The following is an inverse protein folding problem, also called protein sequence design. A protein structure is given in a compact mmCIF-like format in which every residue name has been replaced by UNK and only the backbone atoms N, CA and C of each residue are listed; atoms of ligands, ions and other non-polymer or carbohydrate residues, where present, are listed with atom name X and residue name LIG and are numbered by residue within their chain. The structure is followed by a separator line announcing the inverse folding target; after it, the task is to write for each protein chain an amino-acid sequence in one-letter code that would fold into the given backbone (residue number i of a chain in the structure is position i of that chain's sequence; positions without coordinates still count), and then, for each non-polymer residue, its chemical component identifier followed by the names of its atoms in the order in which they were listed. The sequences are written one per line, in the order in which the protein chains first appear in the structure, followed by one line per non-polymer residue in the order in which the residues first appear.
data_IF_030781119980
#
_entry.id   IF_030781119980
#
_cell.length_a   1.000
_cell.length_b   1.000
_cell.length_c   1.000
_cell.angle_alpha   90.00
_cell.angle_beta   90.00
_cell.angle_gamma   90.00
#
_symmetry.space_group_name_H-M   'P 1'
#
loop_
_entity.id
_entity.type
_entity.pdbx_description
1 polymer ?
#
# COMPACT_ATOMS: atom_id res chain seq x y z
N UNK A 1 6.35 -20.12 -4.98
CA UNK A 1 6.37 -18.89 -4.70
C UNK A 1 7.41 -18.62 -3.52
N UNK A 2 8.42 -18.08 -3.70
CA UNK A 2 9.54 -17.28 -2.18
C UNK A 2 8.49 -16.97 -0.92
N UNK A 3 8.90 -17.55 0.02
CA UNK A 3 8.36 -16.93 1.43
C UNK A 3 8.37 -15.58 1.16
N UNK A 4 6.67 -15.28 1.32
CA UNK A 4 6.60 -13.58 1.66
C UNK A 4 7.31 -12.98 2.83
N UNK A 5 7.61 -12.04 2.68
CA UNK A 5 8.15 -11.54 4.17
C UNK A 5 8.09 -9.76 4.37
N UNK A 6 7.89 -8.93 2.68
CA UNK A 6 7.76 -7.89 3.13
C UNK A 6 6.24 -7.02 1.93
N UNK A 7 5.37 -6.68 3.11
CA UNK A 7 4.51 -6.22 2.25
C UNK A 7 4.09 -4.46 2.35
N UNK A 8 3.93 -4.19 0.62
CA UNK A 8 3.83 -2.80 0.58
C UNK A 8 2.03 -2.53 0.55
N UNK A 9 1.81 -1.48 1.42
CA UNK A 9 0.39 -0.89 1.65
C UNK A 9 0.44 0.11 1.37
N UNK A 10 -1.25 0.33 0.61
CA UNK A 10 -1.23 1.35 -0.21
C UNK A 10 -2.60 1.99 -0.19
N UNK A 11 -3.09 2.97 -0.07
CA UNK A 11 -4.37 3.92 0.25
C UNK A 11 -3.96 5.53 0.00
N UNK A 12 -5.41 5.58 0.74
CA UNK A 12 -5.32 7.46 0.76
C UNK A 12 -4.65 8.02 1.76
N UNK A 13 -4.24 8.78 1.51
CA UNK A 13 -3.11 9.85 2.33
C UNK A 13 -4.03 10.41 3.28
N UNK A 14 -5.21 10.85 3.38
CA UNK A 14 -6.05 11.94 3.58
C UNK A 14 -7.43 11.40 4.50
N UNK A 15 -7.71 10.58 4.96
CA UNK A 15 -8.58 9.55 5.60
C UNK A 15 -8.24 10.00 6.96
N UNK A 16 -9.79 10.50 8.03
CA UNK A 16 -9.71 11.12 9.00
C UNK A 16 -9.41 9.64 10.32
N UNK A 17 -8.40 9.90 10.80
CA UNK A 17 -8.77 8.97 12.15
C UNK A 17 -10.01 8.78 12.80
N UNK A 18 -10.11 7.02 13.08
CA UNK A 18 -11.32 6.99 13.60
C UNK A 18 -12.38 6.59 12.58
N UNK A 19 -12.27 6.71 10.84
CA UNK A 19 -13.01 6.46 9.95
C UNK A 19 -12.99 4.95 10.14
N UNK A 20 -13.85 3.84 9.06
CA UNK A 20 -13.86 2.60 9.14
C UNK A 20 -12.59 2.53 8.27
N UNK A 21 -12.10 3.18 7.20
CA UNK A 21 -10.59 2.79 6.29
C UNK A 21 -9.86 3.23 7.16
N UNK A 22 -9.73 3.93 7.78
CA UNK A 22 -8.66 4.32 9.07
C UNK A 22 -9.00 2.89 10.38
N UNK A 23 -9.53 2.41 10.51
CA UNK A 23 -10.12 1.72 11.74
C UNK A 23 -9.06 0.09 11.10
N UNK A 24 -9.64 0.30 9.44
CA UNK A 24 -9.29 -1.44 8.80
C UNK A 24 -7.89 -1.43 8.14
N UNK A 25 -7.29 0.04 8.32
CA UNK A 25 -5.47 -0.18 7.97
C UNK A 25 -5.23 -0.19 9.37
N UNK A 26 -5.15 0.17 10.68
CA UNK A 26 -4.97 -0.33 11.62
C UNK A 26 -4.96 -1.74 12.19
N UNK A 27 -6.38 -2.39 12.02
CA UNK A 27 -6.72 -4.00 11.63
C UNK A 27 -5.40 -4.12 10.71
N UNK A 28 -5.13 -4.13 9.86
CA UNK A 28 -4.43 -4.68 8.68
C UNK A 28 -2.83 -4.63 9.19
N UNK A 29 -2.29 -3.42 9.47
CA UNK A 29 -0.95 -3.45 10.58
C UNK A 29 -0.63 -4.45 11.27
N UNK A 30 -1.32 -4.27 12.28
CA UNK A 30 -1.53 -5.41 13.32
C UNK A 30 -1.21 -6.63 12.88
N UNK A 31 -2.52 -6.88 11.80
CA UNK A 31 -2.27 -8.28 11.81
C UNK A 31 -1.47 -8.87 10.79
N UNK A 32 -0.41 -8.14 10.26
CA UNK A 32 0.52 -7.77 9.39
C UNK A 32 1.81 -8.19 10.17
N UNK A 33 1.80 -7.31 11.12
CA UNK A 33 2.99 -7.45 11.87
C UNK A 33 2.97 -8.39 13.11
N UNK A 34 1.87 -9.38 13.38
CA UNK A 34 1.23 -10.77 14.29
C UNK A 34 2.06 -11.87 13.25
N UNK A 35 1.90 -11.58 11.95
CA UNK A 35 1.91 -13.05 10.94
C UNK A 35 3.26 -12.36 10.48
N UNK A 36 4.18 -11.89 11.18
CA UNK A 36 5.78 -11.81 11.03
C UNK A 36 6.38 -10.78 9.55
N UNK A 37 5.57 -10.61 9.01
CA UNK A 37 5.22 -9.42 7.85
C UNK A 37 6.25 -8.46 8.07
N UNK A 38 7.12 -7.36 7.27
CA UNK A 38 7.70 -5.90 7.36
C UNK A 38 6.52 -5.38 6.55
N UNK A 39 6.26 -4.15 7.05
CA UNK A 39 4.87 -3.15 6.11
C UNK A 39 6.08 -2.66 5.92
N UNK A 40 5.62 -1.71 4.11
CA UNK A 40 6.03 -0.72 3.65
C UNK A 40 4.92 0.03 3.53
N UNK A 41 5.31 1.37 3.51
CA UNK A 41 4.23 2.28 3.20
C UNK A 41 4.65 3.35 2.78
N UNK A 42 3.81 4.77 2.02
CA UNK A 42 4.20 5.57 1.72
C UNK A 42 4.87 7.14 2.83
N UNK A 43 4.98 6.66 3.75
CA UNK A 43 5.35 7.58 5.08
C UNK A 43 4.41 8.38 5.72
N UNK A 44 3.16 8.86 4.83
CA UNK A 44 2.34 10.18 5.22
C UNK A 44 1.33 10.04 6.26
N UNK A 45 0.16 10.53 5.94
CA UNK A 45 -1.12 10.11 6.33
C UNK A 45 -1.61 9.26 6.59
N UNK A 46 -3.29 9.23 7.00
CA UNK A 46 -4.00 8.21 6.03
C UNK A 46 -4.06 7.06 6.43
N UNK A 47 -4.06 5.97 5.35
CA UNK A 47 -4.01 4.65 5.53
C UNK A 47 -2.23 4.52 6.12
N UNK A 48 -1.81 5.01 5.25
CA UNK A 48 -0.32 5.21 5.78
C UNK A 48 0.24 4.68 7.18
N UNK A 49 -0.17 6.38 7.29
CA UNK A 49 -0.13 6.34 9.25
C UNK A 49 -1.06 5.25 9.85
N UNK A 50 -2.03 5.10 9.91
CA UNK A 50 -2.81 3.82 10.10
C UNK A 50 -2.23 2.63 10.10
N UNK A 51 -1.75 2.36 9.49
CA UNK A 51 -1.13 0.96 8.89
C UNK A 51 0.12 1.14 10.04
N UNK A 52 1.47 1.46 9.99
CA UNK A 52 2.13 2.06 10.78
C UNK A 52 1.76 2.08 12.01
N UNK A 53 0.60 2.68 12.65
CA UNK A 53 0.01 2.71 14.19
C UNK A 53 -0.03 1.11 14.17
N UNK A 54 -1.17 0.51 13.70
CA UNK A 54 -1.20 -1.10 13.89
C UNK A 54 -0.06 -2.23 13.70
N UNK A 55 1.11 -1.50 12.87
CA UNK A 55 2.26 -2.33 13.08
C UNK A 55 2.94 -2.43 14.39
N UNK A 56 2.87 -1.12 14.47
CA UNK A 56 4.01 -0.85 15.83
C UNK A 56 3.80 -1.25 16.85
N UNK A 57 2.49 -1.39 17.18
CA UNK A 57 1.07 -1.61 18.46
C UNK A 57 1.43 -3.38 18.34
N UNK A 58 2.00 -3.95 17.47
CA UNK A 58 1.69 -5.55 17.69
C UNK A 58 3.92 -5.65 17.60
N UNK A 59 4.59 -4.89 18.03
CA UNK A 59 5.68 -4.78 18.07
C UNK A 59 6.14 -5.79 16.52
N UNK A 60 5.77 -4.83 15.66
CA UNK A 60 6.46 -5.47 13.96
C UNK A 60 7.36 -4.08 13.18
N UNK A 61 7.56 -4.20 12.36
CA UNK A 61 8.61 -3.25 12.05
C UNK A 61 7.92 -2.52 10.49
N UNK A 62 7.92 -1.42 11.00
CA UNK A 62 7.92 -0.90 9.15
C UNK A 62 8.05 0.23 8.89
N UNK A 63 8.37 0.67 7.25
CA UNK A 63 9.21 1.55 6.95
C UNK A 63 8.69 2.93 6.24
N UNK A 64 8.24 3.94 6.16
CA UNK A 64 7.86 5.12 5.45
C UNK A 64 8.71 5.27 4.16
N UNK A 65 8.03 4.70 2.82
CA UNK A 65 9.03 5.62 1.73
C UNK A 65 8.47 6.99 1.13
N UNK A 66 9.28 8.07 1.64
CA UNK A 66 8.83 9.61 1.68
C UNK A 66 9.84 10.23 0.21
N UNK A 67 9.28 11.23 -0.30
CA UNK A 67 10.10 12.36 -0.89
C UNK A 67 10.60 13.12 -0.20
N UNK A 68 11.81 13.75 -1.42
CA UNK A 68 12.73 14.79 -0.59
C UNK A 68 12.21 15.59 -1.13
N UNK A 69 10.86 16.22 -0.75
CA UNK A 69 9.83 17.39 -1.11
C UNK A 69 10.81 18.41 -1.81
N UNK A 70 11.96 19.10 -1.00
CA UNK A 70 12.52 20.74 -1.44
C UNK A 70 13.34 20.65 -2.56
N UNK A 71 13.55 19.58 -3.53
CA UNK A 71 14.09 18.76 -4.23
C UNK A 71 12.74 19.18 -5.44
N UNK A 72 11.57 19.09 -5.08
CA UNK A 72 10.69 18.88 -6.62
C UNK A 72 10.32 20.25 -7.20
N UNK A 73 11.05 20.71 -8.18
CA UNK A 73 9.80 22.65 -8.63
C UNK A 73 8.76 22.25 -8.91
N UNK A 74 8.16 23.24 -8.14
CA UNK A 74 6.62 23.66 -8.19
C UNK A 74 5.95 22.50 -6.79
N UNK A 75 6.39 21.63 -6.14
CA UNK A 75 5.89 21.28 -4.97
C UNK A 75 5.56 22.20 -4.02
N UNK A 76 3.74 22.16 -3.74
CA UNK A 76 3.57 23.16 -2.71
C UNK A 76 2.92 21.90 -1.84
N UNK A 77 3.11 22.58 -0.54
CA UNK A 77 3.02 21.56 0.13
C UNK A 77 1.13 21.27 0.18
N UNK A 78 0.48 20.12 0.26
CA UNK A 78 -0.89 19.39 0.01
C UNK A 78 -1.17 20.66 1.59
N UNK A 79 -2.26 21.61 1.55
CA UNK A 79 -2.88 22.18 2.69
C UNK A 79 -3.11 21.55 3.52
N UNK A 80 -2.35 21.84 4.66
CA UNK A 80 -2.53 21.21 6.08
C UNK A 80 -1.74 19.50 6.62
N UNK A 81 -0.94 19.44 5.58
CA UNK A 81 -0.01 18.32 5.78
C UNK A 81 1.38 18.44 5.20
N UNK A 82 2.12 18.73 5.63
CA UNK A 82 3.57 18.69 5.71
C UNK A 82 4.32 17.18 5.33
N UNK A 83 4.42 17.11 3.73
CA UNK A 83 4.95 16.24 3.43
C UNK A 83 6.50 16.45 3.80
N UNK A 84 7.23 16.60 4.43
CA UNK A 84 8.20 16.97 4.70
C UNK A 84 8.99 16.24 5.79
N UNK A 85 7.85 15.14 7.17
CA UNK A 85 8.70 14.38 7.79
C UNK A 85 7.83 13.14 7.72
N UNK A 86 8.09 11.76 7.91
CA UNK A 86 7.45 10.39 7.86
C UNK A 86 7.16 10.47 9.16
N UNK A 87 5.64 9.83 9.11
CA UNK A 87 4.17 9.91 10.32
C UNK A 87 5.09 9.27 11.61
N UNK A 88 5.08 9.62 12.36
CA UNK A 88 5.36 8.94 13.74
C UNK A 88 5.31 7.85 14.57
N UNK A 89 4.59 6.86 13.56
CA UNK A 89 4.58 5.50 13.70
C UNK A 89 5.31 4.76 12.87
N UNK A 90 5.99 5.24 11.59
CA UNK A 90 7.24 4.49 11.30
C UNK A 90 8.23 4.45 12.47
N UNK A 91 8.93 3.24 11.88
CA UNK A 91 10.27 2.80 12.80
C UNK A 91 11.72 3.24 11.89
N UNK A 92 11.42 3.64 10.40
CA UNK A 92 12.20 3.65 9.47
C UNK A 92 11.81 4.58 8.43
N UNK A 93 13.00 5.15 7.87
CA UNK A 93 11.99 6.51 6.43
C UNK A 93 13.50 5.43 5.75
N UNK A 94 12.49 5.68 4.39
CA UNK A 94 13.53 5.73 2.89
C UNK A 94 13.28 6.37 2.35
N UNK A 95 14.10 7.84 2.45
CA UNK A 95 13.83 9.05 1.32
C UNK A 95 14.25 9.13 0.14
N UNK A 96 13.50 8.96 -1.10
CA UNK A 96 13.45 9.39 -2.73
C UNK A 96 13.99 10.85 -2.71
N UNK A 97 14.30 10.87 -4.24
CA UNK A 97 14.65 12.20 -4.34
C UNK A 97 13.50 12.44 -5.36
N UNK A 98 13.06 11.87 -5.93
CA UNK A 98 11.73 12.10 -6.93
C UNK A 98 10.36 11.81 -6.47
N UNK A 99 9.11 11.98 -6.79
CA UNK A 99 7.86 11.21 -6.67
C UNK A 99 7.82 10.26 -7.36
N UNK A 100 8.23 9.44 -8.59
CA UNK A 100 8.14 8.27 -9.48
C UNK A 100 9.02 7.66 -8.41
N UNK A 101 10.29 7.92 -8.06
CA UNK A 101 11.43 6.57 -7.84
C UNK A 101 10.75 6.30 -5.68
N UNK A 102 10.11 7.35 -5.69
CA UNK A 102 9.16 6.76 -4.10
C UNK A 102 8.08 5.64 -4.82
N UNK A 103 7.72 6.07 -5.50
CA UNK A 103 6.53 4.83 -6.42
C UNK A 103 7.24 3.66 -6.55
N UNK A 104 8.33 3.51 -7.53
CA UNK A 104 8.88 2.65 -8.15
C UNK A 104 9.44 2.33 -6.72
N UNK A 105 10.18 2.30 -5.87
CA UNK A 105 10.82 1.60 -4.44
C UNK A 105 9.78 0.91 -3.65
N UNK A 106 8.68 1.82 -3.67
CA UNK A 106 7.55 0.61 -3.13
C UNK A 106 7.45 0.12 -3.66
N UNK A 107 7.13 -0.19 -4.60
CA UNK A 107 6.41 -1.54 -5.35
C UNK A 107 8.09 -2.89 -5.45
N UNK A 108 9.05 -2.05 -6.02
CA UNK A 108 10.06 -2.84 -5.55
C UNK A 108 10.56 -3.71 -4.32
N UNK A 109 10.23 -3.00 -3.00
CA UNK A 109 10.83 -3.24 -1.92
C UNK A 109 9.69 -4.53 -1.19
N UNK A 110 8.46 -4.49 -1.56
CA UNK A 110 7.45 -5.31 -1.73
C UNK A 110 7.28 -6.55 -2.19
N UNK A 111 7.07 -7.53 -1.44
CA UNK A 111 7.01 -9.05 -2.24
C UNK A 111 5.51 -9.45 -2.32
N UNK A 112 4.75 -8.74 -1.78
CA UNK A 112 3.39 -8.61 -1.60
C UNK A 112 2.65 -7.10 -1.79
N UNK A 113 1.56 -6.64 -2.07
CA UNK A 113 0.71 -5.40 -2.41
C UNK A 113 -0.83 -5.73 -1.63
N UNK A 114 -0.95 -4.75 -0.88
CA UNK A 114 -2.43 -4.52 -0.42
C UNK A 114 -3.18 -3.01 -0.90
N UNK A 115 -3.93 -2.92 -1.18
CA UNK A 115 -4.48 -1.73 -1.71
C UNK A 115 -6.05 -1.83 -0.95
N UNK A 116 -6.05 -0.09 -0.21
CA UNK A 116 -7.27 -0.09 0.45
C UNK A 116 -7.54 0.75 -0.62
N UNK A 117 -9.23 1.81 -0.32
CA UNK A 117 -9.44 2.37 -0.65
C UNK A 117 -8.58 3.74 -0.69
N UNK A 118 -8.43 4.64 -1.89
CA UNK A 118 -7.63 5.81 -2.01
C UNK A 118 -7.94 7.07 -2.99
N UNK A 119 -7.63 7.46 -3.57
CA UNK A 119 -7.79 8.65 -4.41
C UNK A 119 -6.93 8.18 -5.87
N UNK A 120 -6.40 9.38 -6.79
CA UNK A 120 -5.71 9.68 -7.68
C UNK A 120 -3.98 8.81 -7.33
N UNK A 121 -3.17 9.19 -6.43
CA UNK A 121 -2.47 8.55 -6.16
C UNK A 121 -2.43 7.12 -6.06
N UNK A 122 -3.47 6.37 -5.19
CA UNK A 122 -3.64 5.09 -5.22
C UNK A 122 -4.00 3.90 -6.27
N UNK A 123 -4.70 5.09 -7.19
CA UNK A 123 -5.61 4.47 -8.84
C UNK A 123 -4.24 4.50 -9.56
N UNK A 124 -2.98 5.44 -9.37
CA UNK A 124 -1.49 5.68 -10.26
C UNK A 124 -1.17 4.01 -9.92
N UNK A 125 -0.49 4.08 -8.27
CA UNK A 125 0.09 2.54 -8.05
C UNK A 125 -0.33 1.65 -8.66
N UNK A 126 -1.57 1.70 -8.30
CA UNK A 126 -2.61 0.35 -8.79
C UNK A 126 -2.80 -0.21 -10.35
N UNK A 127 -2.45 1.03 -10.89
CA UNK A 127 -2.86 0.79 -12.57
C UNK A 127 -0.83 0.86 -13.18
N UNK A 128 0.15 1.24 -12.01
CA UNK A 128 1.43 0.98 -12.26
C UNK A 128 1.48 -1.10 -12.19
N UNK A 129 1.00 -1.05 -11.02
CA UNK A 129 1.63 -2.84 -10.56
C UNK A 129 0.62 -3.66 -11.33
N UNK A 130 -0.35 -3.13 -11.94
CA UNK A 130 -1.55 -3.68 -13.16
C UNK A 130 -0.49 -4.13 -14.26
N UNK A 131 -0.20 -2.55 -14.88
CA UNK A 131 0.09 -3.18 -16.25
C UNK A 131 2.02 -3.63 -15.45
N UNK A 132 2.84 -3.59 -14.68
CA UNK A 132 3.77 -4.06 -14.85
C UNK A 132 3.70 -5.72 -14.50
N UNK A 133 2.44 -6.33 -14.02
CA UNK A 133 2.25 -7.32 -14.15
C UNK A 133 1.74 -8.24 -15.48
N UNK A 134 1.12 -7.36 -15.97
CA UNK A 134 0.47 -7.88 -17.43
C UNK A 134 1.77 -7.99 -18.52
N UNK A 135 3.10 -6.89 -18.37
CA UNK A 135 4.41 -7.10 -18.48
C UNK A 135 4.99 -8.36 -18.22
N UNK A 136 4.41 -8.76 -17.32
CA UNK A 136 4.96 -10.31 -16.72
C UNK A 136 6.87 -9.27 -15.80
N UNK A 137 6.61 -8.97 -15.92
CA UNK A 137 7.42 -7.62 -14.93
C UNK A 137 7.60 -8.39 -13.35
N UNK A 138 6.61 -8.66 -12.85
CA UNK A 138 6.70 -9.79 -11.70
C UNK A 138 5.30 -10.60 -11.29
N UNK A 139 5.03 -11.12 -10.61
CA UNK A 139 4.26 -12.45 -10.09
C UNK A 139 3.66 -11.98 -8.75
N UNK A 140 4.28 -10.95 -8.07
CA UNK A 140 3.93 -10.65 -6.99
C UNK A 140 2.22 -10.35 -6.30
N UNK A 141 1.85 -11.26 -5.71
CA UNK A 141 0.33 -11.06 -5.21
C UNK A 141 -0.54 -9.79 -5.07
N UNK A 142 -0.77 -9.13 -5.63
CA UNK A 142 -1.95 -8.26 -5.73
C UNK A 142 -3.60 -8.05 -4.85
N UNK A 143 -3.64 -8.04 -3.30
CA UNK A 143 -4.86 -7.96 -2.48
C UNK A 143 -5.60 -6.67 -2.90
N UNK A 144 -6.92 -6.65 -3.30
CA UNK A 144 -7.82 -5.36 -3.19
C UNK A 144 -8.78 -5.37 -1.83
N UNK A 145 -8.53 -5.16 -0.90
CA UNK A 145 -9.29 -4.51 0.43
C UNK A 145 -10.02 -3.62 0.25
N UNK A 146 -9.79 -2.49 -0.20
CA UNK A 146 -10.44 -1.42 -0.36
C UNK A 146 -12.05 -2.01 -1.10
N UNK A 147 -13.24 -1.46 -0.75
CA UNK A 147 -14.48 -1.90 -1.24
C UNK A 147 -14.62 -1.26 -2.73
N UNK A 148 -13.94 0.03 -2.71
CA UNK A 148 -14.69 0.65 -3.87
C UNK A 148 -13.36 0.53 -5.02
N UNK A 149 -11.97 0.56 -4.31
CA UNK A 149 -11.73 -0.20 -5.72
C UNK A 149 -11.73 -1.76 -6.21
N UNK A 150 -12.23 -2.66 -5.22
CA UNK A 150 -12.88 -3.83 -6.15
C UNK A 150 -14.16 -3.43 -6.93
N UNK A 151 -15.00 -2.48 -6.74
CA UNK A 151 -16.01 -1.90 -7.31
C UNK A 151 -15.61 -2.04 -8.75
N UNK A 152 -14.16 -0.73 -8.52
CA UNK A 152 -13.72 -0.27 -10.32
C UNK A 152 -13.24 -1.24 -10.94
N UNK A 153 -12.52 -2.21 -10.38
CA UNK A 153 -11.75 -3.40 -10.58
C UNK A 153 -12.62 -4.59 -11.47
N UNK A 154 -13.76 -4.43 -10.89
CA UNK A 154 -15.17 -5.58 -11.24
C UNK A 154 -15.81 -4.38 -12.64
N UNK A 155 -15.68 -3.56 -12.55
CA UNK A 155 -16.44 -3.00 -13.54
C UNK A 155 -15.19 -2.71 -15.04
N UNK A 156 -13.90 -2.77 -15.00
CA UNK A 156 -12.82 -2.37 -15.64
C UNK A 156 -12.68 -4.28 -16.35
N UNK A 157 -13.11 -5.44 -15.39
CA UNK A 157 -12.91 -6.73 -15.96
C UNK A 157 -14.03 -6.63 -17.57
N UNK A 158 -15.25 -5.95 -17.16
CA UNK A 158 -16.02 -5.89 -18.46
C UNK A 158 -15.42 -5.85 -19.81
N UNK A 159 -14.17 -4.88 -19.48
CA UNK A 159 -13.49 -4.49 -21.07
C UNK A 159 -12.47 -5.37 -21.90
N UNK A 160 -12.71 -6.44 -22.48
CA UNK A 160 -11.95 -7.12 -22.84
C UNK A 160 -10.39 -7.09 -23.02
N UNK A 161 -10.17 -5.36 -23.36
CA UNK A 161 -9.01 -4.65 -23.66
C UNK A 161 -8.43 -4.90 -22.11
N UNK A 162 -8.94 -4.86 -21.14
CA UNK A 162 -7.81 -4.74 -19.87
C UNK A 162 -8.40 -6.40 -18.98
N UNK A 163 -7.08 -6.69 -19.37
CA UNK A 163 -6.75 -8.46 -19.21
C UNK A 163 -6.12 -7.74 -17.35
N UNK A 164 -6.98 -8.21 -16.67
CA UNK A 164 -6.73 -8.20 -15.26
C UNK A 164 -5.93 -9.86 -14.98
N UNK A 165 -4.52 -9.51 -14.00
CA UNK A 165 -3.84 -10.53 -13.64
C UNK A 165 -4.18 -11.63 -13.07
N UNK A 166 -3.83 -12.77 -12.95
CA UNK A 166 -4.25 -13.81 -11.82
C UNK A 166 -3.60 -13.88 -10.76
N UNK A 167 -2.12 -13.07 -10.35
CA UNK A 167 -2.15 -12.45 -9.43
C UNK A 167 -2.88 -11.41 -8.65
N UNK A 168 -4.24 -10.84 -8.70
CA UNK A 168 -5.28 -9.94 -8.72
C UNK A 168 -5.77 -10.62 -7.71
N UNK A 169 -5.92 -10.56 -6.03
CA UNK A 169 -7.41 -11.01 -5.41
C UNK A 169 -8.13 -10.42 -4.57
N UNK A 170 -9.25 -10.20 -5.03
CA UNK A 170 -10.51 -9.27 -4.01
C UNK A 170 -10.59 -9.86 -2.75
N UNK A 171 -10.27 -9.22 -1.82
CA UNK A 171 -10.42 -10.17 -0.27
C UNK A 171 -11.29 -9.06 0.75
N UNK A 172 -12.18 -9.60 0.91
CA UNK A 172 -13.22 -9.06 2.02
C UNK A 172 -12.76 -8.61 3.61
N UNK A 173 -11.74 -9.24 4.09
CA UNK A 173 -11.11 -8.79 5.31
C UNK A 173 -9.99 -8.94 5.33
N UNK A 174 -9.02 -8.90 6.04
CA UNK A 174 -7.78 -8.60 7.06
C UNK A 174 -7.62 -10.08 7.26
N UNK A 175 -8.15 -11.25 7.59
CA UNK A 175 -7.98 -12.10 8.20
C UNK A 175 -7.98 -13.06 6.86
N UNK A 176 -8.68 -12.80 5.77
CA UNK A 176 -8.80 -13.43 4.31
C UNK A 176 -7.08 -13.13 3.75
N UNK A 177 -6.77 -11.23 3.96
CA UNK A 177 -5.61 -10.93 3.48
C UNK A 177 -4.63 -11.65 3.94
N UNK A 178 -4.55 -12.39 5.43
CA UNK A 178 -3.23 -12.85 5.62
C UNK A 178 -3.30 -14.83 5.76
N UNK A 179 -4.56 -14.91 5.35
CA UNK A 179 -4.97 -16.16 5.47
C UNK A 179 -3.80 -16.62 3.64
N UNK A 180 -4.12 -15.65 2.45
CA UNK A 180 -3.66 -15.98 1.26
C UNK A 180 -2.04 -15.63 1.11
N UNK A 181 -1.55 -14.73 2.45
CA UNK A 181 -0.44 -14.74 2.36
C UNK A 181 0.55 -16.00 3.02
N UNK A 182 -0.49 -16.40 3.86
CA UNK A 182 -0.04 -17.68 4.83
C UNK A 182 0.09 -18.93 3.67
N UNK A 183 -0.87 -18.59 2.92
CA UNK A 183 -0.83 -19.92 2.08
C UNK A 183 -0.21 -20.49 0.94
N UNK A 184 1.37 -19.80 1.13
CA UNK A 184 2.37 -19.95 0.30
C UNK A 184 3.64 -20.36 1.28
N UNK A 185 3.51 -20.30 2.44
CA UNK A 185 4.01 -21.46 3.11
C UNK A 185 4.59 -22.59 3.45
#
# INVERSE_FOLDING_TARGET
MGKIRRVSVFGSGTIREGSPVYRQAVKLGLALARAGFSVYHGGYGGVMEAVAKGCRAAGGTNTGITVEARKMPGFKSYPGRALTRVNQWADAEIRMPSWEGRLLKLIETGEAYVFLDGATGTLNELFLVWEMANRKLHTKPVLLLGKRLQKLVKFLKKDPALKIPESFYLVSSVDQTIKLFGAGR
#
